data_IF_322371339371
#
_entry.id   IF_322371339371
#
_cell.length_a   1.000
_cell.length_b   1.000
_cell.length_c   1.000
_cell.angle_alpha   90.00
_cell.angle_beta   90.00
_cell.angle_gamma   90.00
#
_symmetry.space_group_name_H-M   'P 1'
#
loop_
_entity.id
_entity.type
_entity.pdbx_description
1 polymer ?
#
# COMPACT_ATOMS: atom_id res chain seq x y z
N UNK A 1 12.83 -14.10 -3.42
CA UNK A 1 13.65 -14.27 -2.11
C UNK A 1 12.82 -14.92 -1.35
N UNK A 2 13.09 -16.29 -0.55
CA UNK A 2 12.31 -16.81 0.36
C UNK A 2 11.64 -15.70 1.73
N UNK A 3 10.82 -16.26 2.26
CA UNK A 3 10.00 -15.64 3.62
C UNK A 3 11.12 -15.85 4.43
N UNK A 4 12.06 -16.06 4.94
CA UNK A 4 12.92 -16.14 6.09
C UNK A 4 13.55 -15.23 5.72
N UNK A 5 14.15 -15.48 4.55
CA UNK A 5 15.05 -14.25 4.28
C UNK A 5 14.60 -12.46 4.39
N UNK A 6 13.65 -12.34 3.53
CA UNK A 6 13.00 -11.41 3.91
C UNK A 6 12.86 -10.86 5.17
N UNK A 7 12.53 -11.53 6.21
CA UNK A 7 11.72 -11.37 7.83
C UNK A 7 13.42 -11.26 8.07
N UNK A 8 14.55 -11.71 7.83
CA UNK A 8 15.85 -11.23 8.68
C UNK A 8 16.11 -9.87 7.96
N UNK A 9 15.70 -9.67 6.92
CA UNK A 9 16.26 -8.16 6.50
C UNK A 9 15.04 -7.26 7.12
N UNK A 10 13.62 -7.75 7.30
CA UNK A 10 13.25 -6.87 7.55
C UNK A 10 12.15 -7.00 8.25
N UNK A 11 12.20 -7.04 9.73
CA UNK A 11 11.43 -7.79 10.78
C UNK A 11 10.42 -7.44 10.88
N UNK A 12 10.15 -6.24 10.63
CA UNK A 12 9.53 -5.02 10.78
C UNK A 12 8.41 -4.49 9.70
N UNK A 13 7.18 -4.30 9.15
CA UNK A 13 6.74 -3.72 8.08
C UNK A 13 5.69 -2.40 9.01
N UNK A 14 5.60 -1.43 8.18
CA UNK A 14 4.83 -0.31 8.50
C UNK A 14 3.43 0.28 7.39
N UNK A 15 2.79 0.01 8.19
CA UNK A 15 1.33 0.63 7.33
C UNK A 15 0.95 1.52 7.80
N UNK A 16 0.48 3.17 7.57
CA UNK A 16 0.25 4.04 7.57
C UNK A 16 -1.27 4.33 7.59
N UNK A 17 -2.31 4.54 8.35
CA UNK A 17 -3.78 4.75 8.16
C UNK A 17 -3.90 6.14 9.38
N UNK A 18 -5.29 6.70 8.87
CA UNK A 18 -5.88 7.35 9.91
C UNK A 18 -6.64 6.93 10.76
N UNK A 19 -6.13 7.15 12.65
CA UNK A 19 -6.79 6.82 13.61
C UNK A 19 -8.39 6.62 13.63
N UNK A 20 -9.19 7.14 12.59
CA UNK A 20 -10.63 7.65 12.10
C UNK A 20 -10.88 6.08 11.58
N UNK A 21 -10.28 5.46 10.62
CA UNK A 21 -10.24 3.90 10.23
C UNK A 21 -10.13 3.17 11.34
N UNK A 22 -9.44 2.95 12.53
CA UNK A 22 -9.26 1.76 13.65
C UNK A 22 -10.51 1.38 13.75
N UNK A 23 -11.99 1.93 14.38
CA UNK A 23 -12.48 0.98 14.01
C UNK A 23 -12.90 -0.22 13.29
N UNK A 24 -13.26 0.60 11.80
CA UNK A 24 -13.28 -0.12 10.83
C UNK A 24 -12.27 -1.29 10.92
N UNK A 25 -10.89 -1.30 10.66
CA UNK A 25 -9.97 -1.64 11.22
C UNK A 25 -9.73 -3.01 12.25
N UNK A 26 -10.32 -3.43 13.27
CA UNK A 26 -10.65 -3.31 14.43
C UNK A 26 -11.88 -4.56 13.65
N UNK A 27 -13.11 -3.98 12.83
CA UNK A 27 -14.36 -4.87 12.59
C UNK A 27 -13.71 -5.86 11.26
N UNK A 28 -13.16 -5.69 10.35
CA UNK A 28 -12.78 -6.32 9.17
C UNK A 28 -11.65 -6.54 8.74
N UNK A 29 -10.87 -5.70 9.57
CA UNK A 29 -8.98 -6.09 9.23
C UNK A 29 -8.84 -5.34 8.26
N UNK A 30 -7.68 -5.29 7.78
CA UNK A 30 -6.88 -4.49 6.89
C UNK A 30 -7.56 -4.48 5.10
N UNK A 31 -8.30 -3.71 4.68
CA UNK A 31 -8.70 -3.60 3.11
C UNK A 31 -7.89 -2.85 2.39
N UNK A 32 -7.54 -3.17 1.35
CA UNK A 32 -7.54 -2.47 0.18
C UNK A 32 -8.94 -1.21 -0.37
N UNK A 33 -8.51 -0.71 -1.04
CA UNK A 33 -9.39 0.73 -1.64
C UNK A 33 -10.36 -0.33 -2.26
N UNK A 34 -10.09 -1.40 -3.19
CA UNK A 34 -11.24 -2.47 -4.16
C UNK A 34 -11.89 -3.13 -2.81
N UNK A 35 -11.16 -3.81 -2.02
CA UNK A 35 -12.19 -4.68 -0.84
C UNK A 35 -13.02 -3.77 -0.16
N UNK A 36 -12.85 -2.05 0.35
CA UNK A 36 -13.87 -1.28 0.57
C UNK A 36 -14.84 -1.32 -0.22
N UNK A 37 -14.65 -0.97 -1.38
CA UNK A 37 -16.01 -0.76 -2.11
C UNK A 37 -16.46 -2.04 -2.09
N UNK A 38 -15.81 -2.87 -2.81
CA UNK A 38 -16.95 -4.19 -2.41
C UNK A 38 -17.75 -4.56 -1.29
N UNK A 39 -16.79 -4.55 -0.01
CA UNK A 39 -17.27 -4.63 1.42
C UNK A 39 -19.19 -3.45 1.68
N UNK A 40 -18.99 -2.28 1.46
CA UNK A 40 -19.55 -0.92 1.38
C UNK A 40 -20.38 -0.84 0.14
N UNK A 41 -20.38 -2.08 -0.94
CA UNK A 41 -21.25 -1.85 -2.17
C UNK A 41 -21.42 -0.21 -2.87
N UNK A 42 -20.26 0.15 -2.74
CA UNK A 42 -19.93 1.42 -3.62
C UNK A 42 -20.71 1.10 -4.92
N UNK A 43 -21.33 2.63 -5.05
CA UNK A 43 -21.78 2.79 -6.42
C UNK A 43 -20.86 2.71 -7.58
N UNK A 44 -21.61 2.51 -9.08
CA UNK A 44 -20.63 2.60 -10.26
C UNK A 44 -19.58 3.98 -10.12
N UNK A 45 -20.25 5.00 -9.59
CA UNK A 45 -19.54 6.58 -9.68
C UNK A 45 -18.75 6.39 -8.45
N UNK A 46 -18.59 6.36 -7.24
CA UNK A 46 -18.23 5.91 -6.21
C UNK A 46 -16.68 4.84 -6.30
N UNK A 47 -17.65 4.18 -7.23
CA UNK A 47 -16.48 3.11 -7.72
C UNK A 47 -15.20 3.71 -8.62
N UNK A 48 -15.52 4.30 -9.70
CA UNK A 48 -14.81 4.89 -10.75
C UNK A 48 -14.24 5.75 -10.05
N UNK A 49 -14.64 6.72 -9.17
CA UNK A 49 -13.90 7.82 -8.31
C UNK A 49 -12.40 7.25 -7.32
N UNK A 50 -12.93 5.74 -7.08
CA UNK A 50 -11.89 5.63 -6.31
C UNK A 50 -10.89 4.95 -6.58
N UNK A 51 -11.66 3.87 -7.59
CA UNK A 51 -10.69 3.04 -8.09
C UNK A 51 -9.85 3.25 -9.44
N UNK A 52 -10.95 4.17 -9.84
CA UNK A 52 -10.28 4.46 -11.14
C UNK A 52 -9.17 5.43 -11.59
N UNK A 53 -9.50 6.34 -10.84
CA UNK A 53 -8.83 7.99 -10.59
C UNK A 53 -8.31 8.42 -9.33
N UNK A 54 -7.74 9.58 -9.78
CA UNK A 54 -6.65 10.11 -9.02
C UNK A 54 -7.49 10.22 -8.17
N UNK A 55 -7.34 10.20 -6.60
CA UNK A 55 -8.13 10.62 -5.61
C UNK A 55 -6.83 12.06 -4.83
N UNK A 56 -7.17 13.29 -5.51
CA UNK A 56 -6.89 14.65 -5.43
C UNK A 56 -7.08 15.15 -4.17
N UNK A 57 -8.02 14.95 -3.30
CA UNK A 57 -8.20 15.18 -1.51
C UNK A 57 -8.33 14.10 -1.00
N UNK A 58 -8.27 14.12 0.31
CA UNK A 58 -8.78 13.07 1.80
C UNK A 58 -10.14 12.80 1.19
N UNK A 59 -11.10 11.27 1.20
CA UNK A 59 -12.19 11.05 0.75
C UNK A 59 -13.09 10.36 2.37
N UNK A 60 -14.19 11.09 2.75
CA UNK A 60 -14.91 10.10 3.76
C UNK A 60 -15.65 9.66 3.18
N UNK A 61 -16.05 8.45 3.40
CA UNK A 61 -17.29 7.59 2.62
C UNK A 61 -17.47 6.71 3.29
N UNK A 62 -18.49 6.07 3.72
CA UNK A 62 -19.49 5.05 4.14
C UNK A 62 -18.63 4.47 5.74
N UNK A 63 -17.99 5.84 6.19
CA UNK A 63 -17.85 5.41 7.87
C UNK A 63 -16.22 5.84 7.74
N UNK A 64 -15.10 5.16 6.30
CA UNK A 64 -13.93 5.42 6.38
C UNK A 64 -12.98 6.46 5.77
N UNK A 65 -11.96 6.87 6.01
CA UNK A 65 -11.21 7.97 5.20
C UNK A 65 -10.17 7.08 4.68
N UNK A 66 -10.39 7.67 2.90
CA UNK A 66 -8.90 7.00 2.27
C UNK A 66 -8.29 8.53 2.10
N UNK A 67 -7.08 8.45 1.75
CA UNK A 67 -5.55 9.00 1.81
C UNK A 67 -5.86 9.33 0.07
N UNK A 68 -5.40 10.59 0.21
CA UNK A 68 -5.37 11.42 -1.27
C UNK A 68 -4.23 10.61 -2.16
N UNK A 69 -4.00 10.96 -3.44
CA UNK A 69 -3.11 10.14 -4.17
C UNK A 69 -1.79 11.57 -4.53
N UNK A 70 -1.56 12.39 -3.76
CA UNK A 70 -1.56 13.30 -4.17
C UNK A 70 0.75 13.75 -5.02
N UNK A 71 1.12 12.36 -4.66
CA UNK A 71 2.21 12.24 -5.51
C UNK A 71 1.91 11.49 -6.93
N UNK A 72 0.75 11.27 -7.09
CA UNK A 72 0.30 10.25 -8.38
C UNK A 72 0.14 11.62 -9.27
N UNK A 73 0.60 12.16 -9.93
CA UNK A 73 0.70 13.03 -10.88
C UNK A 73 0.56 12.14 -12.00
N UNK A 74 -0.82 12.52 -12.81
CA UNK A 74 -1.30 11.59 -13.88
C UNK A 74 -0.38 12.15 -15.47
N UNK A 75 0.20 13.58 -15.64
CA UNK A 75 1.01 13.45 -16.45
C UNK A 75 2.34 12.77 -16.76
N UNK A 76 2.67 12.94 -15.58
CA UNK A 76 3.93 12.04 -15.23
C UNK A 76 4.06 10.42 -15.40
N UNK A 77 2.73 9.90 -15.31
CA UNK A 77 2.19 8.53 -15.12
C UNK A 77 2.37 8.24 -16.94
N UNK A 78 1.52 9.21 -17.76
CA UNK A 78 1.63 8.79 -18.90
C UNK A 78 2.69 8.83 -19.08
N UNK A 79 4.11 9.05 -19.19
CA UNK A 79 5.51 9.35 -19.90
C UNK A 79 6.20 8.11 -19.06
N UNK A 80 6.08 7.35 -18.46
CA UNK A 80 6.58 5.80 -17.62
C UNK A 80 5.91 4.92 -17.46
N UNK A 81 4.12 4.65 -17.63
CA UNK A 81 3.75 3.41 -17.85
C UNK A 81 4.20 2.52 -18.74
N UNK A 82 4.20 1.25 -18.75
CA UNK A 82 4.49 0.44 -19.52
C UNK A 82 3.14 -0.48 -19.77
N UNK A 83 2.48 -0.76 -20.88
CA UNK A 83 1.90 -1.48 -20.92
C UNK A 83 0.77 -1.82 -20.26
N UNK A 84 0.45 -0.43 -19.47
CA UNK A 84 -0.89 -0.59 -18.66
C UNK A 84 -1.45 0.98 -18.33
N UNK A 85 -2.89 1.16 -19.02
CA UNK A 85 -3.03 2.57 -19.27
C UNK A 85 -3.11 3.27 -17.59
N UNK A 86 -3.50 4.46 -17.38
CA UNK A 86 -3.59 5.47 -16.00
C UNK A 86 -4.36 4.97 -15.42
N UNK A 87 -5.88 4.27 -15.50
CA UNK A 87 -7.04 4.13 -14.93
C UNK A 87 -6.76 2.42 -14.45
N UNK A 88 -6.00 1.59 -14.80
CA UNK A 88 -5.63 0.48 -15.25
C UNK A 88 -4.40 0.38 -13.80
N UNK A 89 -3.59 1.38 -14.12
CA UNK A 89 -2.67 1.57 -12.77
C UNK A 89 -3.28 2.15 -11.53
N UNK A 90 -3.93 3.16 -11.72
CA UNK A 90 -4.62 3.43 -10.53
C UNK A 90 -5.51 2.21 -9.79
N UNK A 91 -6.36 1.57 -10.55
CA UNK A 91 -6.80 0.63 -10.40
C UNK A 91 -6.06 -0.95 -9.45
N UNK A 92 -4.80 -1.07 -9.61
CA UNK A 92 -3.76 -2.29 -9.69
C UNK A 92 -3.49 -1.34 -8.09
N UNK A 93 -3.29 -0.23 -7.94
CA UNK A 93 -2.48 0.45 -6.98
C UNK A 93 -3.42 0.39 -5.48
N UNK A 94 -4.69 0.57 -6.22
CA UNK A 94 -5.66 0.36 -5.15
C UNK A 94 -6.72 -0.56 -4.85
N UNK A 95 -6.13 -1.86 -5.96
CA UNK A 95 -6.63 -3.54 -5.19
C UNK A 95 -5.68 -4.01 -4.29
N UNK A 96 -4.44 -3.06 -3.58
CA UNK A 96 -3.32 -3.47 -2.66
C UNK A 96 -2.70 -2.90 -1.50
N UNK A 97 -2.71 -3.48 -0.45
CA UNK A 97 -2.33 -2.89 1.00
C UNK A 97 -0.71 -2.79 0.80
N UNK A 98 -0.33 -1.64 1.49
CA UNK A 98 0.91 -1.22 1.27
C UNK A 98 1.74 -1.22 2.27
N UNK A 99 2.89 -1.43 2.45
CA UNK A 99 3.46 -1.51 3.86
C UNK A 99 5.25 -1.34 3.10
N UNK A 100 5.27 -0.12 4.17
CA UNK A 100 6.64 0.59 4.31
C UNK A 100 8.20 -0.53 4.92
N UNK A 101 9.20 -0.93 4.11
CA UNK A 101 10.29 -1.83 4.90
C UNK A 101 10.99 -1.13 5.39
N UNK A 102 10.95 0.68 5.75
CA UNK A 102 11.56 1.77 6.83
C UNK A 102 10.73 2.41 7.33
N UNK A 103 10.91 2.18 8.65
CA UNK A 103 9.88 3.34 9.24
C UNK A 103 9.97 4.25 9.47
N UNK A 104 11.03 5.45 9.14
CA UNK A 104 11.92 6.46 9.07
C UNK A 104 11.35 7.08 7.61
N UNK A 105 10.84 6.48 6.38
CA UNK A 105 9.98 6.65 5.57
C UNK A 105 9.12 6.52 5.82
N UNK A 106 8.25 5.76 6.44
CA UNK A 106 6.65 5.50 7.02
C UNK A 106 6.19 7.44 7.46
N UNK A 107 6.85 7.47 8.79
CA UNK A 107 7.35 8.32 9.44
C UNK A 107 7.20 9.92 9.00
N UNK A 108 7.81 10.07 7.59
CA UNK A 108 8.11 11.23 6.40
C UNK A 108 6.98 11.59 6.16
N UNK A 109 6.21 10.02 5.49
CA UNK A 109 4.82 10.28 5.27
C UNK A 109 3.77 10.97 5.89
N UNK A 110 3.82 10.06 7.48
CA UNK A 110 3.28 10.67 8.40
C UNK A 110 2.60 12.16 8.46
N UNK A 111 4.72 13.02 8.72
CA UNK A 111 4.97 14.45 8.83
C UNK A 111 4.12 15.15 7.61
N UNK A 112 3.78 14.85 6.53
CA UNK A 112 3.37 15.70 5.47
C UNK A 112 1.74 15.40 5.37
N UNK A 113 0.86 14.53 6.39
CA UNK A 113 -0.55 14.83 7.03
C UNK A 113 -0.42 14.92 8.71
N UNK A 114 0.39 15.50 9.23
CA UNK A 114 0.58 16.06 10.85
C UNK A 114 -0.64 16.89 11.29
N UNK A 115 -1.47 17.52 10.21
CA UNK A 115 -2.74 18.35 11.01
C UNK A 115 -3.71 16.82 10.36
N UNK A 116 -3.46 15.91 10.79
CA UNK A 116 -4.74 14.68 10.93
C UNK A 116 -4.23 13.63 11.61
N UNK A 117 -4.95 13.29 12.74
CA UNK A 117 -4.76 11.88 13.21
C UNK A 117 -4.50 11.03 12.61
N UNK A 118 -2.63 10.51 12.37
CA UNK A 118 -2.46 9.20 12.16
C UNK A 118 -2.40 8.10 12.76
N UNK A 119 -2.11 6.94 12.46
CA UNK A 119 -1.93 5.63 13.24
C UNK A 119 -0.64 5.08 12.27
N UNK A 120 0.20 4.55 13.04
CA UNK A 120 1.03 3.38 12.43
C UNK A 120 1.23 2.13 12.78
N UNK A 121 0.34 1.29 11.92
CA UNK A 121 0.68 -0.01 12.44
C UNK A 121 2.36 -0.46 12.15
N UNK A 122 2.54 -0.99 13.77
CA UNK A 122 4.58 -1.77 13.23
C UNK A 122 3.81 -2.93 13.25
N UNK A 123 3.79 -4.10 12.19
CA UNK A 123 3.56 -5.31 11.51
C UNK A 123 4.91 -6.13 11.48
N UNK A 124 4.71 -7.37 12.31
CA UNK A 124 5.22 -8.24 12.61
C UNK A 124 5.71 -9.13 11.42
N UNK A 125 6.55 -9.48 10.48
CA UNK A 125 6.69 -9.56 9.57
C UNK A 125 6.90 -10.81 9.23
N UNK A 126 7.11 -11.52 10.28
CA UNK A 126 6.93 -13.60 10.15
C UNK A 126 5.79 -13.53 10.09
N UNK A 127 4.84 -13.06 10.91
CA UNK A 127 3.74 -13.27 11.44
C UNK A 127 2.60 -13.19 10.40
N UNK A 128 3.04 -11.27 9.33
CA UNK A 128 2.03 -11.65 8.14
C UNK A 128 2.71 -12.17 7.11
N UNK A 129 3.98 -12.52 7.03
CA UNK A 129 4.13 -13.68 5.61
C UNK A 129 3.82 -15.37 5.84
N UNK A 130 3.62 -15.38 7.24
CA UNK A 130 3.66 -16.96 7.55
C UNK A 130 1.75 -17.27 6.86
N UNK A 131 1.13 -16.49 6.95
CA UNK A 131 -0.51 -16.28 6.47
C UNK A 131 -0.86 -15.48 5.15
N UNK A 132 0.35 -14.73 4.85
CA UNK A 132 -0.20 -13.74 2.96
C UNK A 132 0.85 -13.95 2.54
N UNK A 133 2.33 -14.92 2.71
CA UNK A 133 3.41 -14.79 1.83
C UNK A 133 3.20 -15.13 0.25
N UNK A 134 2.40 -16.09 0.01
CA UNK A 134 1.58 -15.71 -1.45
C UNK A 134 1.68 -14.68 -2.27
N UNK A 135 0.84 -14.06 -1.39
CA UNK A 135 -0.24 -12.95 -1.88
C UNK A 135 0.63 -11.71 -1.71
N UNK A 136 2.32 -11.93 -1.57
CA UNK A 136 3.23 -10.86 -1.39
C UNK A 136 3.54 -10.54 -2.63
N UNK A 137 3.55 -9.26 -2.90
CA UNK A 137 5.04 -8.31 -4.11
C UNK A 137 5.89 -7.68 -3.26
N UNK A 138 7.00 -7.17 -4.06
CA UNK A 138 7.56 -6.52 -3.80
C UNK A 138 7.99 -5.28 -4.59
N UNK A 139 7.64 -4.02 -4.40
CA UNK A 139 8.56 -2.93 -5.62
C UNK A 139 9.40 -2.25 -5.02
N UNK A 140 10.26 -2.22 -6.12
CA UNK A 140 11.79 -1.47 -6.39
C UNK A 140 11.21 -0.14 -5.90
N UNK A 141 10.34 0.69 -6.16
CA UNK A 141 10.39 1.77 -5.98
C UNK A 141 8.81 2.10 -5.52
N UNK A 142 8.58 3.29 -5.21
CA UNK A 142 7.39 3.67 -4.57
C UNK A 142 6.51 3.57 -5.44
N UNK A 143 5.31 2.89 -5.51
CA UNK A 143 4.89 2.46 -6.47
C UNK A 143 3.35 4.08 -6.93
N UNK A 144 3.01 4.58 -5.89
CA UNK A 144 2.38 5.06 -5.75
C UNK A 144 2.61 7.07 -6.26
N UNK A 145 4.20 7.12 -5.45
CA UNK A 145 4.93 8.40 -6.18
C UNK A 145 5.37 8.82 -7.69
N UNK A 146 4.97 9.67 -8.18
CA UNK A 146 5.16 10.33 -9.30
C UNK A 146 6.28 11.27 -9.43
N UNK A 147 6.37 11.83 -8.19
CA UNK A 147 7.40 12.96 -7.96
C UNK A 147 8.51 13.49 -8.88
N UNK A 148 9.59 12.36 -8.63
CA UNK A 148 11.01 12.34 -8.95
C UNK A 148 10.64 11.62 -9.96
N UNK A 149 12.12 11.44 -10.75
CA UNK A 149 12.75 10.43 -11.71
C UNK A 149 11.38 9.14 -11.92
N UNK A 150 10.95 9.89 -13.69
CA UNK A 150 10.10 8.61 -13.93
C UNK A 150 10.56 7.49 -14.63
N UNK A 151 10.71 6.75 -13.22
CA UNK A 151 10.92 5.08 -13.74
C UNK A 151 9.83 4.45 -13.98
N UNK A 152 10.35 3.65 -15.36
CA UNK A 152 9.05 2.72 -15.96
C UNK A 152 8.47 1.84 -14.92
N UNK A 153 6.89 1.66 -15.13
CA UNK A 153 6.31 1.23 -14.03
C UNK A 153 4.95 0.41 -15.34
N UNK A 154 4.46 -0.76 -14.37
CA UNK A 154 3.50 -1.48 -15.11
C UNK A 154 3.50 -2.88 -13.96
N UNK A 155 2.71 -3.60 -14.61
CA UNK A 155 1.97 -4.92 -14.20
C UNK A 155 3.31 -5.56 -13.22
N UNK A 156 4.22 -5.60 -14.48
CA UNK A 156 5.58 -6.30 -13.55
C UNK A 156 6.40 -5.22 -12.72
N UNK A 157 6.11 -3.94 -12.40
CA UNK A 157 6.61 -3.57 -11.16
C UNK A 157 6.54 -4.12 -9.65
N UNK A 158 5.34 -4.99 -9.89
CA UNK A 158 5.15 -6.02 -8.25
C UNK A 158 5.51 -7.10 -8.79
N UNK A 159 6.37 -7.39 -8.24
CA UNK A 159 7.47 -9.09 -8.42
C UNK A 159 7.57 -10.33 -7.32
N UNK A 160 6.67 -10.90 -7.03
CA UNK A 160 6.41 -12.18 -6.19
C UNK A 160 7.50 -12.29 -5.72
N UNK A 161 7.28 -12.32 -3.96
CA UNK A 161 8.19 -12.27 -3.05
C UNK A 161 9.06 -13.14 -3.43
N UNK A 162 8.68 -14.66 -3.34
CA UNK A 162 9.59 -15.99 -4.07
C UNK A 162 10.48 -15.46 -5.30
N UNK A 163 10.28 -14.79 -6.23
CA UNK A 163 10.37 -14.42 -7.43
C UNK A 163 11.83 -13.19 -7.31
N UNK A 164 11.35 -12.24 -6.17
CA UNK A 164 12.52 -11.05 -5.79
C UNK A 164 13.80 -11.60 -5.86
N UNK A 165 14.55 -10.71 -6.83
CA UNK A 165 15.94 -11.07 -6.54
C UNK A 165 16.58 -9.96 -5.59
N UNK A 166 17.01 -10.69 -4.48
CA UNK A 166 18.20 -9.06 -3.65
C UNK A 166 19.25 -9.86 -3.36
N UNK A 167 20.43 -9.63 -3.70
CA UNK A 167 21.75 -9.67 -3.98
C UNK A 167 22.87 -8.99 -2.78
N UNK A 168 22.19 -7.62 -2.92
CA UNK A 168 22.97 -6.35 -1.76
C UNK A 168 21.82 -5.41 -1.59
N UNK A 169 22.29 -4.25 -0.60
CA UNK A 169 21.46 -3.41 -0.10
C UNK A 169 20.38 -2.30 -1.27
N UNK A 170 21.07 -2.25 -2.01
CA UNK A 170 20.88 -1.39 -3.36
C UNK A 170 19.48 -2.30 -4.15
N UNK A 171 19.40 -3.43 -3.87
CA UNK A 171 17.56 -4.39 -4.37
C UNK A 171 16.91 -4.13 -3.18
N UNK A 172 17.39 -3.45 -1.98
CA UNK A 172 16.51 -2.95 -1.10
C UNK A 172 15.14 -2.76 -1.70
N UNK A 173 13.60 -3.27 -1.55
CA UNK A 173 12.33 -2.96 -2.53
C UNK A 173 11.95 -1.66 -1.65
N UNK A 174 11.38 -0.81 -2.29
CA UNK A 174 10.93 0.27 -1.29
C UNK A 174 9.44 -0.04 -0.57
N UNK A 175 9.12 -0.88 -0.73
CA UNK A 175 7.46 -1.33 -0.08
C UNK A 175 7.49 -2.41 -0.42
N UNK A 176 6.65 -3.36 0.49
CA UNK A 176 5.80 -4.70 0.37
C UNK A 176 3.96 -4.32 0.20
N UNK A 177 3.67 -5.24 -1.03
CA UNK A 177 2.28 -5.35 -0.81
C UNK A 177 1.54 -6.63 -0.81
N UNK A 178 0.12 -6.72 -0.24
CA UNK A 178 -0.36 -7.83 -0.14
C UNK A 178 -1.94 -7.52 -0.96
N UNK A 179 -2.57 -8.06 -1.87
CA UNK A 179 -3.37 -8.37 -2.76
C UNK A 179 -4.85 -8.74 -2.49
N UNK A 180 -4.82 -9.33 -0.91
CA UNK A 180 -6.23 -9.53 -0.08
C UNK A 180 -5.85 -9.37 1.19
N UNK A 181 -7.13 -9.24 1.45
CA UNK A 181 -7.54 -8.61 3.25
C UNK A 181 -6.44 -9.56 4.27
N UNK A 182 -6.58 -8.48 5.14
CA UNK A 182 -5.63 -8.93 5.86
C UNK A 182 -6.45 -9.19 7.74
N UNK A 183 -7.42 -10.06 7.70
CA UNK A 183 -8.66 -9.95 8.66
C UNK A 183 -7.89 -9.81 10.15
N UNK A 184 -6.44 -10.35 10.40
CA UNK A 184 -6.26 -10.37 12.00
C UNK A 184 -4.70 -9.57 12.29
N UNK A 185 -4.82 -8.31 11.22
CA UNK A 185 -3.62 -7.25 11.38
C UNK A 185 -3.22 -6.92 12.63
N UNK A 186 -4.08 -6.18 13.32
CA UNK A 186 -4.32 -6.12 14.84
C UNK A 186 -3.19 -7.20 15.69
N UNK A 187 -3.88 -8.18 15.52
CA UNK A 187 -2.48 -9.48 16.38
C UNK A 187 -1.16 -9.37 15.88
N UNK A 188 -0.81 -9.27 14.49
CA UNK A 188 0.30 -9.27 13.77
C UNK A 188 0.77 -7.87 14.30
N UNK A 189 0.16 -6.74 14.91
CA UNK A 189 0.80 -5.61 14.98
C UNK A 189 1.04 -4.50 16.23
N UNK A 190 1.80 -3.68 16.69
CA UNK A 190 1.62 -2.90 17.25
C UNK A 190 1.76 -1.85 17.28
N UNK A 191 0.20 -0.92 17.71
CA UNK A 191 -0.24 0.66 17.09
C UNK A 191 1.38 1.45 17.62
N UNK A 192 1.57 2.06 17.00
CA UNK A 192 3.02 3.09 16.99
C UNK A 192 2.41 4.92 16.78
N UNK A 193 2.79 5.99 17.40
CA UNK A 193 2.71 7.14 17.06
C UNK A 193 3.87 7.85 16.42
#
# INVERSE_FOLDING_TARGET
>A
MDVSTFTRHFPRLYHLTFASNLPSIREHGLLSAQALADLYSFSSEETAAVLKQRRRCIQQLHGITLRDQHAAQESKMKSCLVGITVPEWITLLNSKIFFFVSKEKAEVLARSYAAYDNLLLDVDTAALLSTHGEHASLCRINSGSFLYNPRPRGRASFIPLHAYSYKNKRDTPAELSIDKTIPNVLQMSSIAL
#
